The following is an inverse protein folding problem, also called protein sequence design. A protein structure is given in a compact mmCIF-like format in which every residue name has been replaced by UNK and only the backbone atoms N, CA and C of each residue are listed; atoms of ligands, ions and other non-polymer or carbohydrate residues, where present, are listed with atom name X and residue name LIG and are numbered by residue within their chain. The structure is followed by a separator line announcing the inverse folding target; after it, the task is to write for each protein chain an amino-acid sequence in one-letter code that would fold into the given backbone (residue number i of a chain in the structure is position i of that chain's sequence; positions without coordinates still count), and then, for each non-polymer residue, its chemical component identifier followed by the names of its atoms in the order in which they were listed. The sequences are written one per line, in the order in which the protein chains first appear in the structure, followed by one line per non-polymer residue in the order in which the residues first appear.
data_IF_731373597570
#
_entry.id   IF_731373597570
#
_cell.length_a   1.000
_cell.length_b   1.000
_cell.length_c   1.000
_cell.angle_alpha   90.00
_cell.angle_beta   90.00
_cell.angle_gamma   90.00
#
_symmetry.space_group_name_H-M   'P 1'
#
loop_
_entity.id
_entity.type
_entity.pdbx_description
1 polymer ?
#
# COMPACT_ATOMS: atom_id res chain seq x y z
N UNK A 1 14.45 -56.30 -2.30
CA UNK A 1 12.60 -56.33 -2.86
C UNK A 1 11.92 -55.32 -2.12
N UNK A 2 11.04 -54.68 -2.71
CA UNK A 2 10.02 -53.27 -2.40
C UNK A 2 10.49 -52.80 -0.93
N UNK A 3 10.43 -51.31 -1.07
CA UNK A 3 9.93 -50.54 -0.27
C UNK A 3 8.86 -50.20 -0.68
N UNK A 4 7.75 -49.87 -0.25
CA UNK A 4 6.04 -49.93 -0.47
C UNK A 4 6.13 -47.71 -0.03
N UNK A 5 6.32 -47.50 -1.28
CA UNK A 5 5.90 -46.50 -1.74
C UNK A 5 4.52 -46.03 -1.11
N UNK A 6 3.76 -44.96 -0.43
CA UNK A 6 2.90 -44.17 0.28
C UNK A 6 2.50 -43.32 -1.07
N UNK A 7 1.79 -43.28 -1.97
CA UNK A 7 1.73 -42.55 -3.02
C UNK A 7 0.56 -41.77 -1.92
N UNK A 8 1.48 -40.34 -1.55
CA UNK A 8 0.60 -39.47 -1.09
C UNK A 8 -0.35 -38.62 -2.33
N UNK A 9 -1.54 -39.49 -2.57
CA UNK A 9 -2.33 -38.31 -3.80
C UNK A 9 -2.71 -36.97 -2.54
N UNK A 10 -2.03 -36.25 -3.22
CA UNK A 10 -1.97 -34.77 -3.24
C UNK A 10 -3.48 -34.24 -4.31
N UNK A 11 -4.32 -34.27 -3.90
CA UNK A 11 -5.69 -33.35 -4.65
C UNK A 11 -5.37 -32.38 -4.94
N UNK A 12 -4.27 -31.45 -5.06
CA UNK A 12 -3.57 -30.01 -5.06
C UNK A 12 -4.52 -29.16 -6.67
N UNK A 13 -5.29 -29.18 -7.04
CA UNK A 13 -5.21 -29.18 -8.63
C UNK A 13 -6.31 -27.54 -8.90
N UNK A 14 -6.61 -26.47 -8.20
CA UNK A 14 -7.00 -25.72 -8.08
C UNK A 14 -6.90 -24.51 -7.29
N UNK A 15 -6.38 -24.54 -6.41
CA UNK A 15 -6.06 -23.02 -5.34
C UNK A 15 -4.73 -22.81 -5.28
N UNK A 16 -3.83 -23.50 -6.00
CA UNK A 16 -2.25 -23.22 -6.00
C UNK A 16 -2.00 -22.44 -7.66
N UNK A 17 -2.73 -22.45 -8.13
CA UNK A 17 -3.00 -21.56 -9.60
C UNK A 17 -3.74 -20.95 -9.68
N UNK A 18 -4.58 -20.38 -9.04
CA UNK A 18 -5.37 -19.06 -8.30
C UNK A 18 -4.02 -18.21 -7.75
N UNK A 19 -3.74 -18.54 -6.74
CA UNK A 19 -2.52 -17.72 -6.04
C UNK A 19 -1.58 -17.67 -7.10
N UNK A 20 -0.58 -18.54 -7.48
CA UNK A 20 0.42 -18.41 -8.30
C UNK A 20 0.28 -17.31 -9.73
N UNK A 21 -1.11 -17.43 -10.08
CA UNK A 21 -1.57 -15.84 -10.88
C UNK A 21 -1.67 -14.75 -10.60
N UNK A 22 -2.40 -14.61 -8.81
CA UNK A 22 -2.49 -13.41 -8.34
C UNK A 22 -0.95 -13.12 -8.11
N UNK A 23 -0.29 -14.03 -7.28
CA UNK A 23 1.05 -13.57 -7.28
C UNK A 23 1.61 -13.19 -8.67
N UNK A 24 1.73 -13.40 -9.55
CA UNK A 24 2.24 -13.44 -11.03
C UNK A 24 1.76 -11.88 -11.92
N UNK A 25 0.58 -11.88 -11.76
CA UNK A 25 0.03 -10.25 -11.87
C UNK A 25 0.73 -9.28 -11.11
N UNK A 26 0.86 -9.50 -9.45
CA UNK A 26 1.44 -8.68 -8.60
C UNK A 26 3.14 -8.25 -8.93
N UNK A 27 3.54 -9.13 -9.44
CA UNK A 27 5.28 -9.34 -9.67
C UNK A 27 5.71 -8.71 -11.43
N UNK A 28 4.31 -8.78 -12.00
CA UNK A 28 4.18 -8.21 -13.13
C UNK A 28 3.92 -6.81 -13.26
N UNK A 29 3.38 -6.09 -12.08
CA UNK A 29 3.00 -4.79 -11.88
C UNK A 29 4.21 -3.92 -11.45
N UNK A 30 5.09 -3.62 -12.23
CA UNK A 30 6.20 -2.54 -11.77
C UNK A 30 5.31 -1.17 -12.25
N UNK A 31 5.46 -1.12 -11.19
CA UNK A 31 5.14 1.07 -10.86
C UNK A 31 5.58 0.85 -11.94
N UNK A 32 5.47 1.79 -13.62
CA UNK A 32 5.87 2.24 -14.49
C UNK A 32 6.27 3.65 -14.02
N UNK A 33 5.83 4.34 -13.04
CA UNK A 33 5.82 5.79 -12.43
C UNK A 33 4.96 5.89 -11.30
N UNK A 34 5.81 6.03 -9.94
CA UNK A 34 5.66 5.97 -8.51
C UNK A 34 5.29 7.64 -8.79
N UNK A 35 3.82 7.74 -9.21
CA UNK A 35 3.36 8.83 -9.30
C UNK A 35 2.85 9.16 -7.80
N UNK A 36 2.76 9.75 -7.02
CA UNK A 36 2.65 10.43 -5.87
C UNK A 36 1.14 10.69 -5.98
N UNK A 37 -0.11 10.07 -5.07
CA UNK A 37 -1.13 10.75 -4.92
C UNK A 37 -1.53 12.44 -4.41
N UNK A 38 -1.24 13.23 -5.12
CA UNK A 38 -1.37 14.59 -4.10
C UNK A 38 -2.64 15.45 -4.71
N UNK A 39 -3.35 15.60 -3.50
CA UNK A 39 -4.80 16.78 -3.49
C UNK A 39 -4.64 18.30 -3.09
N UNK A 40 -5.12 19.04 -4.22
CA UNK A 40 -5.01 20.19 -3.79
C UNK A 40 -6.77 20.61 -3.26
N UNK A 41 -6.77 21.63 -1.81
CA UNK A 41 -7.36 21.54 -1.28
C UNK A 41 -7.14 22.64 0.27
N UNK A 42 -7.90 23.26 0.71
CA UNK A 42 -8.08 24.12 2.09
C UNK A 42 -7.96 23.27 3.22
N UNK A 43 -6.97 23.93 4.30
CA UNK A 43 -7.07 23.27 5.40
C UNK A 43 -7.43 25.00 6.19
N UNK A 44 -8.13 25.21 6.86
CA UNK A 44 -9.33 26.13 7.67
C UNK A 44 -9.03 27.48 6.45
N UNK A 45 -9.38 27.67 5.42
CA UNK A 45 -9.08 28.64 3.89
C UNK A 45 -7.89 29.02 3.61
N UNK A 46 -7.06 27.75 3.93
CA UNK A 46 -5.33 28.31 3.78
C UNK A 46 -5.27 27.48 2.52
N UNK A 47 -4.81 27.31 1.65
CA UNK A 47 -4.27 27.11 0.16
C UNK A 47 -3.11 25.56 0.97
N UNK A 48 -3.72 24.27 0.59
CA UNK A 48 -2.80 23.03 1.03
C UNK A 48 -2.47 22.09 -0.01
N UNK A 49 -1.78 21.74 -0.05
CA UNK A 49 -1.51 20.38 -1.12
C UNK A 49 -1.16 19.38 0.00
N UNK A 50 -1.61 17.74 0.00
CA UNK A 50 -1.61 16.91 0.85
C UNK A 50 -1.38 15.42 0.13
N UNK A 51 -0.44 14.77 0.75
CA UNK A 51 0.04 13.59 -0.11
C UNK A 51 -0.78 12.14 0.36
N UNK A 52 -1.83 11.43 -0.25
CA UNK A 52 -2.26 10.22 0.20
C UNK A 52 -1.38 9.11 0.51
N UNK A 53 -0.58 8.85 1.60
CA UNK A 53 -0.08 7.34 2.23
C UNK A 53 -1.45 6.68 3.05
N UNK A 54 -1.30 5.29 2.40
CA UNK A 54 -1.94 4.49 2.53
C UNK A 54 -0.96 3.35 3.78
N UNK A 55 0.39 4.06 4.23
CA UNK A 55 1.15 2.77 4.75
C UNK A 55 1.51 4.24 5.76
N UNK A 56 1.11 5.38 6.40
CA UNK A 56 0.97 6.20 7.54
C UNK A 56 -0.32 6.14 8.03
N UNK A 57 0.31 5.92 9.48
CA UNK A 57 -0.95 5.10 10.68
C UNK A 57 -1.62 6.30 11.07
N UNK A 58 -1.42 7.62 11.08
CA UNK A 58 -2.29 8.76 11.15
C UNK A 58 -1.76 9.87 10.42
N UNK A 59 -2.15 10.91 10.16
CA UNK A 59 -2.62 12.06 9.52
C UNK A 59 -1.04 13.78 9.85
N UNK A 60 -0.14 13.99 9.17
CA UNK A 60 0.67 14.47 9.74
C UNK A 60 0.61 15.83 8.28
N UNK A 61 1.26 17.02 9.10
CA UNK A 61 1.32 18.50 8.88
C UNK A 61 2.98 19.02 8.89
N UNK A 62 3.32 19.43 7.73
CA UNK A 62 4.71 20.18 8.26
C UNK A 62 4.30 20.89 9.24
N UNK A 63 5.74 21.03 9.80
CA UNK A 63 5.70 22.40 10.72
C UNK A 63 6.02 23.36 10.28
N UNK A 64 6.58 23.30 9.32
CA UNK A 64 6.73 24.76 8.48
C UNK A 64 5.30 25.66 8.17
N UNK A 65 4.24 24.62 7.86
CA UNK A 65 3.10 25.20 7.21
C UNK A 65 1.91 25.68 8.50
N UNK A 66 2.38 24.63 9.71
CA UNK A 66 1.43 25.39 10.41
C UNK A 66 2.27 26.63 11.02
N UNK A 67 3.60 26.88 11.59
CA UNK A 67 4.36 28.17 11.64
C UNK A 67 3.95 29.00 10.75
N UNK A 68 4.42 28.85 9.49
CA UNK A 68 3.37 30.08 8.53
C UNK A 68 2.06 30.45 8.52
N UNK A 69 1.06 29.60 8.93
CA UNK A 69 -0.35 29.61 9.12
C UNK A 69 -0.73 30.62 10.88
N UNK A 70 0.46 30.10 11.38
CA UNK A 70 -0.29 30.46 12.68
C UNK A 70 -1.34 29.16 13.14
N UNK A 71 -1.06 28.09 12.82
CA UNK A 71 -2.02 26.95 13.14
C UNK A 71 -1.71 26.58 14.77
N UNK A 72 -2.87 26.95 16.06
CA UNK A 72 -2.40 26.24 17.05
C UNK A 72 -1.77 24.60 17.54
N UNK A 73 -1.14 24.94 18.05
CA UNK A 73 -0.67 23.22 18.45
C UNK A 73 -0.50 23.86 20.10
N UNK A 74 -1.44 22.53 20.52
CA UNK A 74 -1.66 22.06 21.77
C UNK A 74 -0.61 21.53 22.03
N UNK A 75 0.18 22.66 22.96
CA UNK A 75 1.28 21.92 24.12
C UNK A 75 1.40 20.99 25.00
#
# INVERSE_FOLDING_TARGET
MSRDKFELNSDRDTHDDEVSELISVMKSMQVKNPTLILLDGTLNNIDARILVDCGASHNFISEYFVKCHGIPTDT
#
